data_IF_158551543525
#
_entry.id   IF_158551543525
#
_cell.length_a   1.000
_cell.length_b   1.000
_cell.length_c   1.000
_cell.angle_alpha   90.00
_cell.angle_beta   90.00
_cell.angle_gamma   90.00
#
_symmetry.space_group_name_H-M   'P 1'
#
loop_
_entity.id
_entity.type
_entity.pdbx_description
1 polymer ?
#
# COMPACT_ATOMS: atom_id res chain seq x y z
N UNK A 1 -4.44 12.58 -3.38
CA UNK A 1 -5.34 11.15 -2.25
C UNK A 1 -4.48 11.66 -1.22
N UNK A 2 -3.09 10.44 -1.28
CA UNK A 2 -2.17 10.56 -0.30
C UNK A 2 -1.91 11.67 0.69
N UNK A 3 -1.31 13.30 0.00
CA UNK A 3 -0.99 14.29 0.52
C UNK A 3 -2.41 15.25 0.99
N UNK A 4 -3.75 14.86 0.50
CA UNK A 4 -4.85 15.32 0.91
C UNK A 4 -5.49 14.46 1.69
N UNK A 5 -5.57 13.68 2.34
CA UNK A 5 -5.71 12.34 3.53
C UNK A 5 -4.80 13.32 4.51
N UNK A 6 -3.07 12.98 4.60
CA UNK A 6 -2.20 13.53 5.40
C UNK A 6 -2.67 15.22 6.17
N UNK A 7 -3.01 16.37 4.93
CA UNK A 7 -3.00 17.68 5.50
C UNK A 7 -4.52 17.28 6.44
N UNK A 8 -5.89 16.91 5.87
CA UNK A 8 -6.79 16.66 6.60
C UNK A 8 -6.64 16.03 8.29
N UNK A 9 -5.52 15.11 8.31
CA UNK A 9 -5.33 14.37 9.51
C UNK A 9 -3.95 15.77 10.27
N UNK A 10 -3.38 16.52 9.88
CA UNK A 10 -2.62 17.42 10.16
C UNK A 10 -3.41 18.66 10.78
N UNK A 11 -4.78 18.84 10.12
CA UNK A 11 -5.51 20.13 10.63
C UNK A 11 -6.02 19.51 11.90
N UNK A 12 -6.56 18.08 11.65
CA UNK A 12 -7.64 17.43 13.03
C UNK A 12 -6.32 16.92 14.29
N UNK A 13 -5.12 16.88 13.87
CA UNK A 13 -4.50 17.23 15.28
C UNK A 13 -3.63 18.53 15.78
N UNK A 14 -3.88 19.29 15.07
CA UNK A 14 -3.74 20.60 15.52
C UNK A 14 -5.00 21.95 15.97
N UNK A 15 -6.03 21.05 16.02
CA UNK A 15 -7.16 21.23 16.67
C UNK A 15 -7.86 21.13 18.07
N UNK A 16 -7.46 22.25 19.21
CA UNK A 16 -7.73 21.81 20.39
C UNK A 16 -8.72 21.42 20.98
N UNK A 17 -9.20 21.60 20.35
CA UNK A 17 -10.76 21.22 20.71
C UNK A 17 -11.23 19.40 21.36
N UNK A 18 -10.70 18.60 21.05
CA UNK A 18 -10.53 17.41 21.40
C UNK A 18 -9.19 16.54 21.13
N UNK A 19 -8.37 15.96 22.73
CA UNK A 19 -7.14 15.61 22.86
C UNK A 19 -7.13 14.33 22.16
N UNK A 20 -8.20 13.31 22.45
CA UNK A 20 -8.28 12.24 22.12
C UNK A 20 -8.09 11.32 20.32
N UNK A 21 -8.75 13.19 19.95
CA UNK A 21 -9.19 12.88 18.59
C UNK A 21 -7.54 13.39 17.46
N UNK A 22 -6.84 14.73 18.01
CA UNK A 22 -5.64 14.77 17.87
C UNK A 22 -4.20 13.73 18.32
N UNK A 23 -4.40 13.50 19.56
CA UNK A 23 -3.53 12.09 19.58
C UNK A 23 -3.61 10.69 18.11
N UNK A 24 -5.17 10.59 18.09
CA UNK A 24 -5.36 9.55 17.27
C UNK A 24 -5.05 10.54 15.57
N UNK A 25 -5.07 11.37 15.16
CA UNK A 25 -4.37 11.53 14.17
C UNK A 25 -3.16 11.88 14.20
N UNK A 26 -2.29 12.01 14.92
CA UNK A 26 -0.76 12.02 15.13
C UNK A 26 -0.36 10.52 14.98
N UNK A 27 -1.04 9.50 15.56
CA UNK A 27 -0.90 8.58 15.52
C UNK A 27 -0.82 7.48 13.68
N UNK A 28 -1.97 8.42 13.31
CA UNK A 28 -2.41 7.67 11.92
C UNK A 28 -1.55 8.52 11.31
N UNK A 29 -1.07 9.76 11.27
CA UNK A 29 0.20 10.27 10.38
C UNK A 29 1.23 9.42 10.22
N UNK A 30 1.76 9.26 11.68
CA UNK A 30 3.27 8.55 12.00
C UNK A 30 3.10 6.98 11.17
N UNK A 31 2.12 6.43 11.21
CA UNK A 31 1.82 5.17 10.47
C UNK A 31 1.55 5.44 8.91
N UNK A 32 1.04 6.04 8.15
CA UNK A 32 0.66 6.89 7.22
C UNK A 32 1.95 7.25 6.46
N UNK A 33 3.12 7.74 6.80
CA UNK A 33 4.23 8.07 6.66
C UNK A 33 5.87 6.82 7.06
N UNK A 34 5.40 5.32 7.41
CA UNK A 34 6.21 4.48 7.62
C UNK A 34 5.98 4.23 6.77
N UNK A 35 7.50 3.02 7.20
CA UNK A 35 7.56 2.07 5.40
C UNK A 35 7.15 1.38 5.39
N UNK A 36 6.69 0.45 6.58
CA UNK A 36 5.81 -0.97 6.53
C UNK A 36 4.06 -0.59 6.17
N UNK A 37 3.56 0.76 6.10
CA UNK A 37 2.54 1.32 5.34
C UNK A 37 2.86 1.72 4.23
N UNK A 38 3.74 2.32 3.39
CA UNK A 38 3.64 2.30 2.46
C UNK A 38 4.02 1.02 1.38
N UNK A 39 4.78 0.06 2.15
CA UNK A 39 5.15 -0.86 0.72
C UNK A 39 4.16 -1.32 1.02
N UNK A 40 2.73 -1.88 2.21
CA UNK A 40 2.26 -2.85 2.24
C UNK A 40 0.58 -2.42 1.39
N UNK A 41 0.73 -0.55 1.55
CA UNK A 41 -0.30 0.05 0.52
C UNK A 41 0.05 -0.36 -1.04
N UNK A 42 1.05 -0.25 -1.59
CA UNK A 42 1.47 -0.57 -3.18
C UNK A 42 1.75 -1.94 -2.68
N UNK A 43 2.08 -2.83 -2.12
CA UNK A 43 1.50 -4.32 -2.01
C UNK A 43 0.23 -4.69 -2.92
N UNK A 44 -0.83 -4.35 -1.32
CA UNK A 44 -2.25 -4.27 -1.80
C UNK A 44 -2.70 -3.29 -2.91
N UNK A 45 -2.40 -2.51 -3.62
CA UNK A 45 -2.68 -1.97 -4.74
C UNK A 45 -2.16 -2.74 -6.15
N UNK A 46 -1.27 -3.79 -6.07
CA UNK A 46 -0.67 -4.51 -7.07
C UNK A 46 -1.51 -6.08 -6.82
N UNK A 47 -1.45 -6.23 -6.01
CA UNK A 47 -2.49 -7.26 -5.61
C UNK A 47 -4.35 -7.44 -6.21
N UNK A 48 -4.36 -6.14 -5.30
CA UNK A 48 -6.23 -5.56 -5.61
C UNK A 48 -6.27 -5.73 -7.07
N UNK A 49 -5.72 -4.82 -7.79
CA UNK A 49 -5.71 -4.25 -9.42
C UNK A 49 -5.89 -5.93 -9.83
N UNK A 50 -4.89 -6.94 -9.72
CA UNK A 50 -5.27 -8.56 -10.42
C UNK A 50 -6.35 -8.96 -10.00
N UNK A 51 -6.80 -9.09 -8.30
CA UNK A 51 -8.02 -9.99 -7.78
C UNK A 51 -9.45 -9.39 -8.37
N UNK A 52 -9.34 -7.85 -8.27
CA UNK A 52 -10.29 -7.05 -8.77
C UNK A 52 -10.72 -7.48 -10.38
N UNK A 53 -9.89 -7.46 -11.47
CA UNK A 53 -9.83 -7.76 -12.66
C UNK A 53 -10.65 -8.93 -13.16
N UNK A 54 -10.38 -9.66 -12.09
CA UNK A 54 -10.50 -11.62 -12.11
C UNK A 54 -12.22 -11.37 -11.65
N UNK A 55 -11.99 -10.92 -10.38
CA UNK A 55 -13.86 -10.19 -9.45
C UNK A 55 -14.62 -10.21 -10.31
N UNK A 56 -14.33 -9.17 -11.73
CA UNK A 56 -15.45 -8.58 -11.95
C UNK A 56 -16.10 -9.34 -12.99
N UNK A 57 -14.56 -10.11 -13.54
CA UNK A 57 -14.95 -11.13 -15.15
C UNK A 57 -15.81 -12.24 -14.58
N UNK A 58 -15.73 -13.00 -13.20
CA UNK A 58 -16.15 -13.95 -12.47
C UNK A 58 -17.78 -13.35 -12.33
N UNK A 59 -17.72 -12.33 -11.65
CA UNK A 59 -19.34 -11.75 -11.58
C UNK A 59 -20.14 -11.36 -13.36
N UNK A 60 -19.58 -11.85 -14.00
CA UNK A 60 -20.37 -11.60 -15.52
C UNK A 60 -21.33 -13.06 -15.34
N UNK A 61 -22.63 -12.39 -15.91
CA UNK A 61 -23.24 -13.42 -15.68
C UNK A 61 -23.23 -14.04 -16.92
N UNK A 62 -23.10 -14.31 -17.83
CA UNK A 62 -22.53 -14.70 -19.27
C UNK A 62 -21.07 -14.83 -19.64
N UNK A 63 -20.36 -15.49 -18.59
CA UNK A 63 -19.26 -15.59 -18.09
C UNK A 63 -19.03 -16.85 -19.25
N UNK A 64 -18.18 -17.25 -20.28
CA UNK A 64 -17.39 -18.57 -20.74
C UNK A 64 -16.85 -19.48 -19.77
N UNK A 65 -17.10 -20.49 -19.69
CA UNK A 65 -16.28 -21.45 -18.24
C UNK A 65 -14.70 -21.28 -18.71
N UNK A 66 -14.61 -21.60 -20.27
CA UNK A 66 -12.95 -22.00 -20.90
C UNK A 66 -12.52 -20.40 -20.37
N UNK A 67 -12.93 -18.90 -20.20
CA UNK A 67 -12.57 -18.21 -20.36
C UNK A 67 -12.05 -17.46 -18.88
N UNK A 68 -13.27 -18.32 -18.33
CA UNK A 68 -12.77 -18.21 -16.54
C UNK A 68 -11.92 -19.02 -16.30
N UNK A 69 -11.91 -20.30 -16.77
CA UNK A 69 -10.23 -20.87 -16.85
C UNK A 69 -9.15 -20.25 -16.32
N UNK A 70 -9.01 -19.38 -17.76
CA UNK A 70 -7.98 -18.94 -18.48
C UNK A 70 -7.83 -17.78 -18.08
N UNK A 71 -8.61 -16.73 -17.08
CA UNK A 71 -8.37 -15.49 -16.15
C UNK A 71 -8.13 -16.21 -14.86
N UNK A 72 -8.32 -17.36 -14.57
CA UNK A 72 -7.77 -17.60 -13.14
C UNK A 72 -6.48 -18.08 -13.22
N UNK A 73 -5.84 -18.72 -14.37
CA UNK A 73 -4.62 -19.12 -14.75
C UNK A 73 -3.13 -17.99 -15.06
N UNK A 74 -3.96 -17.12 -15.57
CA UNK A 74 -3.02 -15.89 -15.89
C UNK A 74 -3.06 -14.62 -14.45
N UNK A 75 -4.36 -14.99 -13.51
CA UNK A 75 -4.73 -14.38 -12.20
C UNK A 75 -3.16 -14.62 -11.34
N UNK A 76 -2.96 -16.16 -11.15
CA UNK A 76 -2.02 -16.99 -10.68
C UNK A 76 -0.75 -16.64 -11.00
N UNK A 77 -0.41 -16.89 -12.22
CA UNK A 77 0.74 -15.90 -12.92
C UNK A 77 1.35 -14.99 -12.88
N UNK A 78 0.17 -13.74 -12.62
CA UNK A 78 0.76 -12.38 -12.11
C UNK A 78 1.04 -12.31 -10.98
N UNK A 79 0.25 -12.73 -10.01
CA UNK A 79 0.30 -12.79 -8.50
C UNK A 79 2.07 -13.72 -8.31
N UNK A 80 2.21 -14.94 -8.84
CA UNK A 80 3.50 -15.80 -8.59
C UNK A 80 4.41 -14.46 -8.97
N UNK A 81 4.71 -13.91 -10.40
CA UNK A 81 5.38 -13.42 -10.33
C UNK A 81 5.34 -11.68 -10.11
N UNK A 82 4.64 -11.45 -8.94
CA UNK A 82 4.84 -10.69 -7.88
C UNK A 82 5.39 -10.89 -6.86
N UNK A 83 5.39 -12.29 -6.67
CA UNK A 83 5.82 -13.12 -5.65
C UNK A 83 7.08 -13.23 -5.17
N UNK A 84 7.67 -13.73 -6.91
CA UNK A 84 9.24 -13.92 -7.50
C UNK A 84 10.03 -13.45 -7.57
N UNK A 85 9.72 -12.29 -8.27
CA UNK A 85 10.55 -11.17 -8.90
C UNK A 85 9.95 -10.07 -9.02
N UNK A 86 8.66 -9.61 -8.03
CA UNK A 86 7.86 -8.07 -7.91
C UNK A 86 9.18 -7.65 -6.34
N UNK A 87 9.95 -7.75 -5.91
CA UNK A 87 10.50 -7.03 -4.88
C UNK A 87 10.80 -6.12 -5.47
N UNK A 88 12.26 -5.89 -6.27
CA UNK A 88 12.52 -5.04 -6.57
C UNK A 88 11.91 -3.75 -7.43
N UNK A 89 10.99 -4.11 -8.16
CA UNK A 89 9.99 -3.35 -8.48
C UNK A 89 9.07 -2.52 -7.67
N UNK A 90 8.76 -3.25 -6.60
CA UNK A 90 7.84 -2.80 -5.63
C UNK A 90 8.93 -1.61 -4.47
N UNK A 91 10.16 -1.94 -4.13
CA UNK A 91 10.68 -1.22 -3.70
C UNK A 91 11.02 -0.18 -4.22
N UNK A 92 11.27 -0.03 -5.84
CA UNK A 92 11.59 1.19 -6.46
C UNK A 92 10.59 2.09 -6.77
N UNK A 93 9.21 1.50 -6.44
CA UNK A 93 7.84 2.23 -6.77
C UNK A 93 7.89 2.73 -5.19
N UNK A 94 8.15 2.48 -4.19
CA UNK A 94 7.92 2.63 -2.53
C UNK A 94 9.05 3.75 -2.59
N UNK A 95 10.18 3.45 -3.03
CA UNK A 95 11.66 4.65 -3.11
C UNK A 95 11.13 6.15 -3.87
N UNK A 96 10.20 5.77 -4.92
CA UNK A 96 9.55 6.87 -5.84
C UNK A 96 8.60 7.80 -5.17
N UNK A 97 7.78 6.86 -4.34
CA UNK A 97 6.79 7.36 -3.94
C UNK A 97 6.99 8.60 -2.53
N UNK A 98 7.99 7.96 -1.90
CA UNK A 98 9.04 8.75 -1.47
C UNK A 98 9.69 9.86 -1.37
N UNK A 99 10.18 9.96 -2.50
CA UNK A 99 10.98 11.02 -3.41
C UNK A 99 9.99 12.01 -3.68
N UNK A 100 8.56 11.59 -4.25
CA UNK A 100 7.64 12.73 -4.17
C UNK A 100 6.74 13.23 -3.29
N UNK A 101 7.00 12.33 -2.29
CA UNK A 101 6.08 12.91 -0.96
C UNK A 101 7.07 14.21 -0.06
N UNK A 102 8.35 13.83 -0.07
CA UNK A 102 9.26 14.15 0.49
C UNK A 102 9.20 13.77 2.18
N UNK A 103 9.60 12.68 2.46
CA UNK A 103 9.13 11.86 3.82
C UNK A 103 10.65 11.20 3.69
N UNK A 104 11.17 11.77 5.00
CA UNK A 104 12.50 11.00 5.07
C UNK A 104 12.54 9.32 4.71
N UNK A 105 13.14 8.91 3.90
CA UNK A 105 13.33 7.51 3.56
C UNK A 105 14.37 6.99 4.56
N UNK A 106 14.01 6.35 5.62
CA UNK A 106 14.72 5.19 6.60
C UNK A 106 15.81 5.15 5.65
N UNK A 107 16.86 5.03 6.08
CA UNK A 107 18.54 4.42 5.22
C UNK A 107 18.30 2.92 5.69
N UNK A 108 17.91 2.25 4.68
CA UNK A 108 17.70 0.48 4.73
C UNK A 108 18.91 -0.08 5.00
N UNK A 109 20.41 0.60 4.46
CA UNK A 109 21.42 0.22 4.41
C UNK A 109 22.34 0.58 5.90
N UNK A 110 21.30 1.42 6.68
CA UNK A 110 21.64 1.14 8.21
C UNK A 110 21.63 -0.05 8.75
N UNK A 111 22.62 -0.27 10.07
CA UNK A 111 22.83 -1.22 10.89
C UNK A 111 21.30 -0.85 11.45
N UNK A 112 20.55 -2.56 11.51
CA UNK A 112 19.46 -2.51 12.23
C UNK A 112 19.35 -2.40 13.46
N UNK A 113 18.84 -1.16 14.18
CA UNK A 113 19.18 -1.34 15.70
C UNK A 113 17.89 -2.46 15.85
N UNK A 114 17.79 -3.35 16.76
CA UNK A 114 16.68 -4.09 17.27
C UNK A 114 16.70 -3.29 18.74
N UNK A 115 15.11 -2.40 18.84
CA UNK A 115 14.84 -1.90 20.05
C UNK A 115 15.25 -2.72 21.37
N UNK A 116 16.05 -2.36 22.12
CA UNK A 116 15.93 -2.49 23.52
C UNK A 116 14.20 -2.87 24.06
N UNK A 117 14.47 -3.89 24.78
CA UNK A 117 12.89 -3.85 25.39
C UNK A 117 13.05 -2.54 26.61
#
# INVERSE_FOLDING_TARGET
>A
MYASVLEVLEIVKEEEIHDQQSVKAGILIHAMKSFDFVLALHLMINILGITNELSQALQRKDQNIINAMKLVQVSKQRLQMIRENGWMPLLEEVSRFYNVFEVEVSNMDSKFKSGGR
#
